data_IF_521723409186
#
_entry.id   IF_521723409186
#
_cell.length_a   1.000
_cell.length_b   1.000
_cell.length_c   1.000
_cell.angle_alpha   90.00
_cell.angle_beta   90.00
_cell.angle_gamma   90.00
#
_symmetry.space_group_name_H-M   'P 1'
#
loop_
_entity.id
_entity.type
_entity.pdbx_description
1 polymer ?
#
# COMPACT_ATOMS: atom_id res chain seq x y z
N UNK A 1 24.97 -15.53 6.30
CA UNK A 1 24.32 -16.54 5.62
C UNK A 1 23.61 -15.68 4.42
N UNK A 2 23.63 -16.48 3.66
CA UNK A 2 22.98 -16.07 2.51
C UNK A 2 21.00 -16.14 3.24
N UNK A 3 20.39 -14.99 3.03
CA UNK A 3 18.70 -15.71 3.64
C UNK A 3 17.93 -15.68 2.38
N UNK A 4 18.65 -15.38 1.08
CA UNK A 4 17.83 -16.07 -0.15
C UNK A 4 18.26 -17.02 -1.25
N UNK A 5 17.85 -17.71 -2.00
CA UNK A 5 16.06 -17.14 -2.01
C UNK A 5 15.11 -17.53 -0.60
N UNK A 6 13.92 -17.09 -0.35
CA UNK A 6 13.13 -17.24 0.42
C UNK A 6 12.17 -18.35 0.20
N UNK A 7 11.32 -18.81 1.12
CA UNK A 7 9.91 -19.57 0.99
C UNK A 7 9.09 -18.95 0.02
N UNK A 8 9.30 -17.62 -0.18
CA UNK A 8 8.07 -16.73 -0.77
C UNK A 8 8.51 -16.05 -1.85
N UNK A 9 10.06 -16.02 -1.89
CA UNK A 9 10.42 -15.14 -2.93
C UNK A 9 11.68 -15.81 -3.80
N UNK A 10 11.68 -16.16 -4.97
CA UNK A 10 12.51 -17.03 -5.06
C UNK A 10 13.19 -16.36 -6.24
N UNK A 11 13.98 -15.13 -5.76
CA UNK A 11 15.14 -14.05 -6.71
C UNK A 11 16.42 -14.04 -5.61
N UNK A 12 16.86 -12.99 -6.19
CA UNK A 12 18.28 -12.15 -5.36
C UNK A 12 18.13 -10.92 -5.18
N UNK A 13 19.18 -10.40 -4.10
CA UNK A 13 19.01 -8.69 -4.07
C UNK A 13 19.41 -7.92 -5.65
N UNK A 14 19.91 -8.47 -6.12
CA UNK A 14 20.01 -8.07 -7.43
C UNK A 14 19.05 -7.51 -8.50
N UNK A 15 18.07 -8.46 -8.19
CA UNK A 15 16.77 -8.72 -9.52
C UNK A 15 15.70 -7.60 -8.91
N UNK A 16 15.99 -7.17 -7.43
CA UNK A 16 14.95 -5.72 -6.86
C UNK A 16 16.01 -5.29 -7.52
N UNK A 17 14.61 -2.97 -7.19
CA UNK A 17 15.42 -2.14 -7.15
C UNK A 17 15.10 -1.61 -5.93
N UNK A 18 15.59 -0.18 -5.38
CA UNK A 18 15.77 0.21 -4.36
C UNK A 18 14.26 0.27 -3.39
N UNK A 19 13.93 0.84 -4.47
CA UNK A 19 11.87 1.24 -4.51
C UNK A 19 10.85 0.18 -5.17
N UNK A 20 10.05 -0.56 -4.24
CA UNK A 20 9.07 -1.57 -5.10
C UNK A 20 7.65 -0.70 -4.61
N UNK A 21 7.01 -1.12 -5.87
CA UNK A 21 5.45 -0.29 -5.57
C UNK A 21 5.12 -1.87 -5.34
N UNK A 22 3.67 -1.71 -4.10
CA UNK A 22 3.08 -2.94 -3.50
C UNK A 22 1.72 -3.32 -3.95
N UNK A 23 1.44 -3.72 -4.95
CA UNK A 23 -0.09 -3.69 -5.18
C UNK A 23 -0.90 -5.05 -4.15
N UNK A 24 -1.79 -4.85 -3.83
CA UNK A 24 -2.27 -6.26 -3.02
C UNK A 24 -2.58 -7.60 -4.14
N UNK A 25 -2.89 -7.43 -5.17
CA UNK A 25 -3.21 -7.81 -6.41
C UNK A 25 -2.25 -8.13 -7.47
N UNK A 26 -1.83 -9.84 -7.62
CA UNK A 26 -0.59 -9.77 -8.71
C UNK A 26 -1.14 -9.48 -9.92
N UNK A 27 -2.60 -9.45 -10.51
CA UNK A 27 -2.62 -9.01 -12.20
C UNK A 27 -2.32 -7.58 -11.72
N UNK A 28 -2.90 -6.86 -10.82
CA UNK A 28 -2.34 -4.88 -10.92
C UNK A 28 -0.61 -5.11 -10.76
N UNK A 29 -0.03 -5.70 -10.23
CA UNK A 29 1.52 -5.68 -10.21
C UNK A 29 2.03 -5.94 -12.00
N UNK A 30 1.08 -6.92 -12.37
CA UNK A 30 1.49 -7.04 -13.58
C UNK A 30 0.88 -6.20 -14.74
N UNK A 31 0.04 -5.67 -14.31
CA UNK A 31 -0.74 -4.25 -15.06
C UNK A 31 0.22 -2.92 -15.21
N UNK A 32 0.87 -2.94 -14.05
CA UNK A 32 2.05 -1.48 -13.69
C UNK A 32 3.15 -2.04 -14.77
N UNK A 33 3.68 -3.59 -14.21
CA UNK A 33 4.77 -3.53 -15.12
C UNK A 33 4.53 -3.87 -16.54
N UNK A 34 3.51 -4.16 -17.09
CA UNK A 34 3.32 -4.33 -18.86
C UNK A 34 3.26 -2.71 -19.53
N UNK A 35 2.34 -1.87 -18.60
CA UNK A 35 2.06 -0.66 -18.91
C UNK A 35 2.40 0.70 -19.00
N UNK A 36 3.57 0.53 -17.76
CA UNK A 36 4.49 1.60 -17.04
C UNK A 36 6.20 1.33 -16.98
N UNK A 37 6.36 0.32 -17.11
CA UNK A 37 7.68 -0.68 -17.24
C UNK A 37 8.94 -0.55 -18.38
N UNK A 38 9.69 -0.21 -18.42
CA UNK A 38 10.17 -0.43 -19.86
C UNK A 38 11.17 -1.42 -19.47
N UNK A 39 11.22 -2.87 -20.41
CA UNK A 39 12.13 -4.15 -20.39
C UNK A 39 11.77 -4.75 -18.99
N UNK A 40 10.56 -4.75 -18.79
CA UNK A 40 10.02 -5.00 -17.26
C UNK A 40 10.13 -6.66 -17.32
N UNK A 41 11.06 -7.25 -16.35
CA UNK A 41 11.32 -8.56 -16.11
C UNK A 41 10.65 -9.70 -15.12
N UNK A 42 9.55 -10.65 -15.32
CA UNK A 42 9.16 -11.15 -13.98
C UNK A 42 10.62 -11.96 -13.59
N UNK A 43 10.17 -11.18 -11.74
CA UNK A 43 11.49 -12.02 -10.86
C UNK A 43 11.11 -12.85 -9.83
N UNK A 44 9.98 -12.70 -9.30
CA UNK A 44 8.81 -13.57 -8.90
C UNK A 44 7.56 -13.81 -8.97
N UNK A 45 7.28 -15.05 -9.09
CA UNK A 45 6.06 -15.87 -8.96
C UNK A 45 5.53 -17.32 -8.16
N UNK A 46 6.46 -17.17 -7.07
CA UNK A 46 6.07 -18.04 -5.78
C UNK A 46 4.77 -17.63 -5.18
N UNK A 47 3.74 -18.56 -5.31
CA UNK A 47 2.46 -18.71 -4.70
C UNK A 47 2.02 -18.27 -5.38
N UNK A 48 2.36 -17.75 -6.48
CA UNK A 48 0.96 -16.68 -7.99
C UNK A 48 1.01 -15.07 -7.04
N UNK A 49 2.21 -14.68 -6.34
CA UNK A 49 2.73 -13.14 -5.85
C UNK A 49 3.83 -12.93 -7.02
N UNK A 50 3.65 -11.91 -8.06
CA UNK A 50 4.10 -11.69 -9.01
C UNK A 50 4.85 -11.06 -8.95
N UNK A 51 6.39 -10.63 -8.65
CA UNK A 51 7.19 -9.38 -9.01
C UNK A 51 7.91 -9.06 -10.24
N UNK A 52 8.01 -8.09 -10.36
CA UNK A 52 9.00 -7.74 -11.50
C UNK A 52 9.38 -6.03 -11.59
N UNK A 53 10.68 -6.24 -12.55
CA UNK A 53 11.76 -5.40 -11.93
C UNK A 53 12.07 -4.86 -12.94
N UNK A 54 11.94 -3.21 -13.78
CA UNK A 54 11.61 -2.74 -15.39
C UNK A 54 12.20 -1.37 -14.64
N UNK A 55 12.60 -0.08 -15.88
CA UNK A 55 12.86 1.23 -15.84
C UNK A 55 11.65 1.76 -15.92
N UNK A 56 11.49 2.92 -15.21
CA UNK A 56 10.78 3.92 -15.65
C UNK A 56 11.41 5.23 -15.26
N UNK A 57 11.05 5.64 -16.64
CA UNK A 57 12.06 7.27 -16.91
C UNK A 57 13.72 7.02 -16.83
N UNK A 58 14.00 6.20 -16.93
CA UNK A 58 15.52 5.85 -16.72
C UNK A 58 16.03 5.45 -15.59
N UNK A 59 15.02 4.89 -14.41
CA UNK A 59 15.35 4.98 -13.02
C UNK A 59 14.58 3.20 -12.84
N UNK A 60 15.54 2.13 -12.04
CA UNK A 60 15.01 0.71 -11.85
C UNK A 60 14.24 1.21 -11.11
N UNK A 61 12.70 0.13 -11.43
CA UNK A 61 11.31 0.60 -10.43
C UNK A 61 10.91 -0.96 -9.89
N UNK A 62 10.83 -2.12 -9.05
CA UNK A 62 9.73 -3.09 -9.11
C UNK A 62 8.64 -2.78 -8.19
N UNK A 63 8.12 -3.45 -8.99
CA UNK A 63 6.39 -4.09 -8.45
C UNK A 63 5.95 -4.82 -8.16
N UNK A 64 5.82 -5.55 -7.04
CA UNK A 64 5.55 -6.73 -6.67
C UNK A 64 4.52 -7.30 -5.61
N UNK A 65 2.94 -7.92 -5.82
CA UNK A 65 2.00 -7.97 -5.17
C UNK A 65 2.46 -8.24 -3.54
N UNK A 66 1.39 -8.17 -2.82
CA UNK A 66 1.64 -8.20 -1.04
C UNK A 66 0.77 -9.60 -1.00
N UNK A 67 -0.40 -9.66 -2.14
CA UNK A 67 -1.99 -10.26 -1.11
C UNK A 67 -2.51 -9.49 -0.66
N UNK A 68 -3.04 -9.95 0.22
CA UNK A 68 -4.42 -8.98 1.04
C UNK A 68 -4.31 -9.45 2.43
N UNK A 69 -4.39 -8.24 3.19
CA UNK A 69 -3.99 -8.19 4.79
C UNK A 69 -2.41 -8.19 5.32
N UNK A 70 -2.83 -7.97 6.64
CA UNK A 70 -1.50 -7.54 7.40
C UNK A 70 -0.33 -8.66 7.37
N UNK A 71 -0.99 -10.11 7.57
CA UNK A 71 0.02 -10.76 7.64
C UNK A 71 0.38 -11.33 6.17
N UNK A 72 -0.16 -11.35 5.09
CA UNK A 72 0.19 -11.54 4.12
C UNK A 72 1.69 -10.46 3.39
N UNK A 73 0.86 -8.80 3.46
CA UNK A 73 2.35 -7.85 3.29
C UNK A 73 3.25 -7.56 4.61
N UNK A 74 2.87 -8.58 5.72
CA UNK A 74 4.00 -8.54 6.35
C UNK A 74 4.89 -9.66 6.10
N UNK A 75 4.63 -10.51 5.50
CA UNK A 75 5.81 -11.76 5.50
C UNK A 75 6.48 -10.78 3.95
N UNK A 76 5.73 -10.54 2.71
CA UNK A 76 6.89 -9.97 1.70
C UNK A 76 7.44 -8.73 1.72
N UNK A 77 6.70 -7.88 2.92
CA UNK A 77 7.92 -6.17 3.39
C UNK A 77 8.56 -6.86 3.93
N UNK A 78 8.55 -7.45 5.05
CA UNK A 78 9.77 -8.17 5.91
C UNK A 78 10.95 -8.56 4.98
N UNK A 79 10.49 -9.73 4.20
CA UNK A 79 11.55 -10.40 3.31
C UNK A 79 12.69 -9.43 2.41
N UNK A 80 11.77 -8.58 1.86
CA UNK A 80 12.22 -7.59 0.65
C UNK A 80 13.26 -6.49 1.64
N UNK A 81 12.83 -6.14 2.59
CA UNK A 81 13.76 -4.46 3.27
C UNK A 81 14.82 -5.70 4.06
N UNK A 82 14.31 -6.95 4.48
CA UNK A 82 15.47 -7.71 5.30
C UNK A 82 16.75 -8.47 4.74
N UNK A 83 16.44 -8.92 3.34
CA UNK A 83 17.02 -10.21 2.63
C UNK A 83 17.49 -9.26 1.05
N UNK A 84 16.26 -8.76 0.16
CA UNK A 84 16.58 -8.18 -0.93
C UNK A 84 16.78 -6.54 -0.84
N UNK A 85 17.56 -5.89 0.42
CA UNK A 85 17.95 -4.76 -0.22
C UNK A 85 17.38 -3.77 -0.42
N UNK A 86 16.09 -3.93 -0.28
CA UNK A 86 15.39 -3.13 -0.56
C UNK A 86 15.04 -1.44 0.70
N UNK A 87 14.84 0.12 0.02
CA UNK A 87 15.11 0.81 0.91
C UNK A 87 13.59 1.06 1.49
N UNK A 88 13.02 0.85 0.30
CA UNK A 88 11.51 2.02 0.19
C UNK A 88 10.13 0.86 -0.38
N UNK A 89 9.05 0.84 0.14
CA UNK A 89 7.90 0.01 -0.37
C UNK A 89 6.69 1.35 -0.11
N UNK A 90 6.22 1.64 -1.25
CA UNK A 90 5.35 2.41 -1.89
C UNK A 90 4.03 1.16 -2.10
N UNK A 91 2.83 0.78 -1.00
CA UNK A 91 1.52 0.52 -0.98
C UNK A 91 0.56 1.21 -2.50
N UNK A 92 0.23 0.66 -3.12
CA UNK A 92 -0.71 0.65 -4.76
C UNK A 92 -2.11 0.08 -4.15
N UNK A 93 -2.58 0.55 -3.40
CA UNK A 93 -4.09 -0.09 -2.94
C UNK A 93 -4.75 0.66 -3.50
N UNK A 94 -6.20 0.03 -2.96
CA UNK A 94 -7.48 0.35 -2.93
C UNK A 94 -8.03 0.56 -1.38
N UNK A 95 -9.31 1.42 -0.88
CA UNK A 95 -9.78 1.74 0.16
C UNK A 95 -11.26 2.28 0.10
N UNK A 96 -11.71 1.66 0.96
CA UNK A 96 -13.56 2.30 1.37
C UNK A 96 -13.48 3.08 2.28
N UNK A 97 -13.82 4.01 1.42
CA UNK A 97 -14.07 6.02 1.90
C UNK A 97 -15.14 5.63 2.84
N UNK A 98 -14.76 6.19 3.85
CA UNK A 98 -15.55 6.27 5.73
C UNK A 98 -15.92 8.00 5.79
N UNK A 99 -14.93 8.74 4.55
CA UNK A 99 -15.46 10.50 5.02
C UNK A 99 -15.58 11.05 4.35
N UNK A 100 -16.94 11.87 4.46
CA UNK A 100 -16.90 12.97 3.18
C UNK A 100 -16.14 13.59 2.67
N UNK A 101 -14.80 13.67 3.21
CA UNK A 101 -13.95 14.32 2.84
C UNK A 101 -13.24 13.96 1.47
N UNK A 102 -13.73 12.79 1.04
CA UNK A 102 -13.06 11.86 -0.55
C UNK A 102 -14.21 11.19 -0.57
N UNK A 103 -14.13 10.96 -2.37
CA UNK A 103 -14.89 10.57 -2.74
C UNK A 103 -14.74 8.94 -3.66
N UNK A 104 -15.72 8.50 -4.34
CA UNK A 104 -14.72 7.66 -5.03
C UNK A 104 -13.72 7.85 -6.26
N UNK A 105 -12.91 7.21 -6.36
CA UNK A 105 -11.56 7.83 -7.67
C UNK A 105 -10.83 8.62 -6.73
N UNK A 106 -10.95 9.24 -5.46
CA UNK A 106 -10.31 10.19 -4.77
C UNK A 106 -9.07 9.27 -4.45
N UNK A 107 -7.66 10.20 -4.55
CA UNK A 107 -6.79 9.29 -3.94
C UNK A 107 -6.29 9.91 -2.54
N UNK A 108 -5.57 9.02 -1.80
CA UNK A 108 -5.53 8.63 -0.08
C UNK A 108 -3.97 9.05 -0.42
N UNK A 109 -3.16 9.55 0.24
CA UNK A 109 -2.41 9.83 0.98
C UNK A 109 -2.04 9.77 2.29
N UNK A 110 -1.80 8.20 2.45
CA UNK A 110 -1.89 8.22 4.00
C UNK A 110 -0.81 8.38 4.80
N UNK A 111 -0.65 9.65 5.34
CA UNK A 111 0.52 9.60 6.64
C UNK A 111 0.67 8.33 7.68
N UNK A 112 -0.39 8.06 8.31
CA UNK A 112 -0.79 6.86 9.25
C UNK A 112 -1.95 6.02 8.99
N UNK A 113 -1.68 4.76 9.30
CA UNK A 113 -2.82 3.54 9.51
C UNK A 113 -3.33 3.36 11.13
N UNK A 114 -4.08 3.47 11.63
CA UNK A 114 -4.96 3.16 12.51
C UNK A 114 -5.46 1.40 12.56
N UNK A 115 -5.22 0.86 13.21
CA UNK A 115 -5.72 -0.72 13.31
C UNK A 115 -6.18 -1.08 14.07
N UNK A 116 -7.56 -2.24 13.92
CA UNK A 116 -7.99 -3.13 15.07
C UNK A 116 -7.19 -4.03 14.99
N UNK A 117 -6.21 -4.63 14.31
CA UNK A 117 -5.55 -5.55 14.28
C UNK A 117 -4.56 -6.04 15.71
N UNK A 118 -4.30 -7.14 15.91
CA UNK A 118 -3.23 -7.32 16.98
C UNK A 118 -1.71 -7.91 16.35
N UNK A 119 -1.82 -7.28 15.61
CA UNK A 119 -0.67 -7.56 15.04
C UNK A 119 1.06 -6.58 15.04
N UNK A 120 0.79 -5.84 15.64
CA UNK A 120 1.70 -5.19 16.73
C UNK A 120 2.07 -5.89 17.87
N UNK A 121 1.24 -6.51 18.53
CA UNK A 121 1.63 -7.09 19.83
C UNK A 121 2.30 -8.68 19.54
N UNK A 122 2.77 -8.61 18.14
CA UNK A 122 3.76 -9.71 18.26
C UNK A 122 5.60 -8.98 18.19
N UNK A 123 5.55 -7.57 18.02
CA UNK A 123 6.59 -7.06 18.14
C UNK A 123 7.43 -6.84 19.83
N UNK A 124 6.00 -7.64 20.79
CA UNK A 124 5.92 -7.37 22.24
C UNK A 124 6.42 -5.93 22.90
N UNK A 125 6.23 -4.65 22.70
CA UNK A 125 6.51 -3.11 22.59
C UNK A 125 5.85 -3.17 24.26
N UNK A 126 6.75 -2.16 24.91
CA UNK A 126 6.08 -1.81 26.31
C UNK A 126 4.74 -0.52 25.75
N UNK A 127 4.17 -0.40 25.39
CA UNK A 127 2.77 0.19 24.64
C UNK A 127 2.42 0.30 23.34
N UNK A 128 2.08 1.49 22.97
CA UNK A 128 1.04 1.20 21.53
C UNK A 128 2.35 2.27 20.34
N UNK A 129 2.40 1.13 19.72
CA UNK A 129 2.56 1.71 18.53
C UNK A 129 1.76 2.89 17.43
N UNK A 130 2.54 3.85 17.24
CA UNK A 130 1.87 4.17 15.87
C UNK A 130 2.62 4.29 14.52
N UNK A 131 1.54 3.72 13.65
CA UNK A 131 2.31 3.41 12.60
C UNK A 131 1.90 4.67 11.16
N UNK A 132 3.01 5.09 11.16
CA UNK A 132 3.46 6.25 10.47
C UNK A 132 4.44 6.07 9.15
N UNK A 133 3.51 6.81 7.77
CA UNK A 133 4.75 6.72 6.53
C UNK A 133 5.81 7.72 6.69
N UNK A 134 6.58 7.08 6.44
CA UNK A 134 8.59 7.87 5.94
C UNK A 134 7.67 9.08 5.68
N UNK A 135 8.62 10.48 6.27
CA UNK A 135 8.09 11.50 5.78
C UNK A 135 8.44 12.48 4.71
N UNK A 136 9.55 11.74 4.08
CA UNK A 136 10.36 12.04 2.97
C UNK A 136 9.51 11.35 1.84
N UNK A 137 9.06 10.19 1.85
CA UNK A 137 8.19 9.78 0.78
C UNK A 137 6.81 10.06 0.70
N UNK A 138 6.11 10.90 1.69
CA UNK A 138 5.01 11.39 2.57
C UNK A 138 4.74 12.82 1.08
N UNK A 139 6.26 13.92 1.67
CA UNK A 139 6.52 14.93 1.21
C UNK A 139 6.25 15.25 -0.51
N UNK A 140 7.32 13.78 -0.77
CA UNK A 140 7.35 13.51 -2.11
C UNK A 140 6.07 13.29 -2.95
N UNK A 141 5.56 12.40 -2.34
CA UNK A 141 3.74 12.17 -2.98
C UNK A 141 3.17 13.54 -2.92
N UNK A 142 2.88 14.25 -2.06
CA UNK A 142 2.20 15.47 -1.97
C UNK A 142 2.76 16.01 -3.10
N UNK A 143 4.37 16.18 -3.71
CA UNK A 143 4.84 17.76 -4.21
C UNK A 143 3.96 16.75 -5.80
N UNK A 144 4.57 15.33 -6.02
CA UNK A 144 4.29 14.97 -6.98
C UNK A 144 2.64 14.60 -7.61
N UNK A 145 1.63 14.78 -6.53
CA UNK A 145 0.45 14.90 -6.74
C UNK A 145 0.13 16.44 -7.21
N UNK A 146 0.68 17.44 -6.71
CA UNK A 146 0.40 19.28 -6.81
C UNK A 146 1.02 19.28 -8.55
N UNK A 147 2.06 18.71 -8.83
CA UNK A 147 2.56 18.74 -9.98
C UNK A 147 1.90 18.09 -11.04
N UNK A 148 1.04 16.60 -10.85
CA UNK A 148 0.56 16.40 -11.78
C UNK A 148 -1.22 16.68 -11.69
N UNK A 149 -1.44 17.70 -10.96
CA UNK A 149 -2.38 18.41 -10.58
C UNK A 149 -3.88 17.39 -10.47
N UNK A 150 -3.28 16.24 -8.86
CA UNK A 150 -4.23 15.51 -8.89
C UNK A 150 -5.24 16.11 -7.78
N UNK A 151 -5.94 14.75 -7.62
CA UNK A 151 -6.98 15.52 -6.56
C UNK A 151 -6.49 14.21 -5.39
N UNK A 152 -6.35 14.95 -4.40
CA UNK A 152 -5.86 13.76 -3.25
C UNK A 152 -6.11 14.62 -1.80
N UNK A 153 -6.23 13.57 -0.73
CA UNK A 153 -6.28 13.88 0.55
C UNK A 153 -5.69 13.38 1.33
N UNK A 154 -4.85 14.09 2.33
CA UNK A 154 -3.80 13.58 2.78
C UNK A 154 -4.49 13.10 4.54
N UNK A 155 -4.26 11.73 5.15
CA UNK A 155 -5.01 11.31 6.56
C UNK A 155 -4.40 10.18 6.27
N UNK A 156 -5.00 9.86 8.53
CA UNK A 156 -4.81 8.72 8.31
C UNK A 156 -6.21 7.50 7.89
N UNK A 157 -5.82 6.65 7.55
CA UNK A 157 -6.55 5.31 7.15
C UNK A 157 -6.73 4.09 8.39
N UNK A 158 -7.78 3.23 8.09
CA UNK A 158 -7.91 2.32 9.12
C UNK A 158 -7.30 0.93 8.51
N UNK A 159 -6.51 -0.31 8.59
CA UNK A 159 -6.02 -1.38 8.81
C UNK A 159 -6.98 -2.27 9.31
N UNK A 160 -7.85 -3.03 8.68
CA UNK A 160 -8.51 -4.10 9.08
C UNK A 160 -8.56 -5.29 8.84
N UNK A 161 -8.35 -6.44 9.62
CA UNK A 161 -8.04 -7.64 9.84
C UNK A 161 -9.54 -8.66 9.01
N UNK A 162 -10.49 -7.43 8.56
CA UNK A 162 -12.13 -8.04 8.86
C UNK A 162 -12.78 -7.34 7.63
N UNK A 163 -13.13 -7.69 6.10
CA UNK A 163 -13.72 -6.95 5.33
C UNK A 163 -15.27 -6.82 5.43
N UNK A 164 -15.79 -8.18 5.75
CA UNK A 164 -17.28 -8.28 6.26
C UNK A 164 -17.43 -8.48 7.50
N UNK A 165 -18.29 -7.85 7.96
CA UNK A 165 -19.04 -7.63 9.32
C UNK A 165 -20.24 -8.19 9.76
N UNK A 166 -20.45 -8.61 10.29
CA UNK A 166 -22.09 -8.47 10.75
C UNK A 166 -22.25 -7.42 11.53
N UNK A 167 -23.64 -6.49 10.61
CA UNK A 167 -23.32 -5.02 11.98
C UNK A 167 -25.00 -4.77 11.64
N UNK A 168 -25.87 -6.22 11.92
CA UNK A 168 -27.33 -6.39 11.52
C UNK A 168 -27.85 -5.72 12.85
N UNK A 169 -27.42 -6.30 13.98
CA UNK A 169 -27.91 -5.30 15.11
C UNK A 169 -27.08 -4.21 15.63
N UNK A 170 -26.58 -3.41 14.86
CA UNK A 170 -25.48 -2.49 15.23
C UNK A 170 -26.10 -1.35 15.23
N UNK A 171 -26.37 -0.45 16.09
CA UNK A 171 -26.93 1.40 15.18
C UNK A 171 -25.89 2.08 14.12
N UNK A 172 -26.70 2.37 13.09
CA UNK A 172 -25.93 3.32 12.26
C UNK A 172 -24.37 3.80 12.83
N UNK A 173 -24.57 4.41 14.05
CA UNK A 173 -23.78 4.98 14.49
C UNK A 173 -23.31 4.69 15.40
N UNK A 174 -22.82 3.75 15.54
CA UNK A 174 -22.25 3.07 16.10
C UNK A 174 -21.40 1.70 15.51
N UNK A 175 -21.55 1.76 14.15
CA UNK A 175 -21.04 0.65 13.46
C UNK A 175 -19.03 1.37 13.68
N UNK A 176 -18.21 0.11 12.69
CA UNK A 176 -16.83 1.06 13.22
C UNK A 176 -16.84 2.18 11.91
N UNK A 177 -17.30 1.91 10.74
CA UNK A 177 -17.04 2.68 9.71
C UNK A 177 -17.83 4.17 10.41
N UNK A 178 -18.80 4.79 11.48
CA UNK A 178 -19.04 5.39 11.41
C UNK A 178 -18.03 6.10 12.93
N UNK A 179 -17.57 5.42 13.82
CA UNK A 179 -16.87 5.56 14.85
C UNK A 179 -15.55 5.35 14.56
N UNK A 180 -15.08 5.48 13.50
CA UNK A 180 -13.39 5.18 12.96
C UNK A 180 -13.55 6.97 12.22
N UNK A 181 -14.36 7.21 11.47
CA UNK A 181 -14.96 8.54 10.70
C UNK A 181 -14.89 9.59 11.68
N UNK A 182 -15.53 9.28 12.69
CA UNK A 182 -15.95 10.54 13.91
C UNK A 182 -13.85 11.01 14.21
N UNK A 183 -13.69 10.15 14.31
CA UNK A 183 -11.93 10.18 14.67
C UNK A 183 -10.87 10.86 13.12
N UNK A 184 -12.11 11.33 12.10
CA UNK A 184 -11.25 12.13 11.28
C UNK A 184 -10.27 10.74 10.20
N UNK A 185 -10.67 9.08 10.35
CA UNK A 185 -10.18 8.47 9.64
C UNK A 185 -10.86 8.22 8.14
N UNK A 186 -10.10 8.15 6.98
CA UNK A 186 -10.37 8.81 5.54
C UNK A 186 -10.88 7.39 5.03
N UNK A 187 -10.32 5.94 5.06
CA UNK A 187 -10.68 5.24 4.61
C UNK A 187 -9.99 4.13 5.39
N UNK A 188 -10.80 3.03 5.02
CA UNK A 188 -10.27 1.48 5.27
C UNK A 188 -9.40 0.49 3.97
N UNK A 189 -8.84 0.48 4.37
CA UNK A 189 -7.85 -0.90 3.86
C UNK A 189 -7.49 -2.36 5.23
N UNK A 190 -6.34 -2.80 4.22
CA UNK A 190 -5.74 -4.11 5.09
C UNK A 190 -4.72 -4.28 5.41
N UNK A 191 -3.63 -3.36 4.39
CA UNK A 191 -2.40 -3.84 5.21
C UNK A 191 -1.10 -2.28 5.53
N UNK A 192 -1.33 -1.52 5.43
CA UNK A 192 -0.63 0.02 5.45
C UNK A 192 -0.09 -0.12 6.94
N UNK A 193 -0.90 -0.72 7.87
CA UNK A 193 -0.20 -0.38 9.42
C UNK A 193 0.73 -1.37 9.69
N UNK A 194 0.78 -3.00 9.18
CA UNK A 194 1.56 -3.77 9.01
C UNK A 194 3.21 -3.69 7.84
N UNK A 195 2.90 -2.52 7.25
CA UNK A 195 3.87 -2.25 6.10
C UNK A 195 4.91 -1.10 6.65
N UNK A 196 3.79 -0.14 7.79
CA UNK A 196 4.68 0.96 8.34
C UNK A 196 5.40 0.35 9.28
N UNK A 197 4.66 -0.47 10.50
CA UNK A 197 5.69 -1.04 11.30
C UNK A 197 6.82 -2.18 10.64
N UNK A 198 6.61 -2.67 10.15
CA UNK A 198 7.75 -3.70 9.54
C UNK A 198 9.15 -2.67 8.91
N UNK A 199 8.68 -1.49 8.16
CA UNK A 199 9.70 -0.48 7.46
C UNK A 199 9.95 -0.03 9.01
N UNK A 200 9.37 0.81 9.92
CA UNK A 200 10.31 1.03 11.53
C UNK A 200 11.19 0.76 11.92
N UNK A 201 10.82 -1.27 12.13
CA UNK A 201 11.33 -2.85 12.85
C UNK A 201 12.64 -2.35 12.25
N UNK A 202 12.48 -2.06 10.30
CA UNK A 202 13.96 -2.63 9.79
C UNK A 202 14.64 -1.15 9.74
N UNK A 203 14.41 -0.27 9.81
CA UNK A 203 15.12 1.03 9.67
C UNK A 203 15.04 1.65 7.87
N UNK A 204 13.58 1.12 7.50
CA UNK A 204 13.24 1.46 6.22
C UNK A 204 12.06 1.98 5.79
N UNK A 205 11.86 2.56 4.82
CA UNK A 205 10.84 3.67 4.75
C UNK A 205 9.55 2.97 3.91
N UNK A 206 7.96 3.51 4.12
CA UNK A 206 7.49 3.34 3.88
C UNK A 206 5.98 4.11 3.37
N UNK A 207 4.72 4.01 2.23
CA UNK A 207 4.16 4.73 2.36
C UNK A 207 2.53 4.38 1.77
N UNK A 208 1.81 4.27 1.93
CA UNK A 208 0.53 3.62 1.21
C UNK A 208 0.23 5.30 0.13
N UNK A 209 -0.54 4.62 -0.79
CA UNK A 209 -1.21 5.65 -1.50
C UNK A 209 -2.15 4.95 -2.10
N UNK A 210 -3.39 5.51 -2.11
CA UNK A 210 -4.68 4.46 -2.34
C UNK A 210 -5.88 5.47 -3.24
N UNK A 211 -6.51 4.60 -3.66
CA UNK A 211 -7.69 4.99 -4.59
C UNK A 211 -9.13 4.57 -4.05
N UNK A 212 -9.75 5.43 -3.57
CA UNK A 212 -11.20 5.28 -2.62
C UNK A 212 -11.96 4.18 -4.11
N UNK A 213 -12.08 2.92 -4.00
CA UNK A 213 -12.63 2.44 -5.03
C UNK A 213 -14.44 2.00 -4.53
N UNK A 214 -14.72 2.06 -2.91
CA UNK A 214 -16.30 2.28 -2.43
C UNK A 214 -16.12 3.28 -1.53
N UNK A 215 -17.76 3.73 -1.23
CA UNK A 215 -17.42 4.76 0.04
C UNK A 215 -18.92 4.04 0.67
N UNK A 216 -18.32 3.83 1.79
CA UNK A 216 -19.33 3.32 2.84
C UNK A 216 -20.19 3.82 3.57
N UNK A 217 -20.30 5.28 3.33
CA UNK A 217 -21.49 6.15 3.31
C UNK A 217 -22.47 6.44 2.56
N UNK A 218 -22.03 6.30 1.46
CA UNK A 218 -23.04 6.81 0.32
C UNK A 218 -23.46 5.76 -0.49
N UNK A 219 -23.16 4.36 -0.34
CA UNK A 219 -22.99 3.27 -1.34
C UNK A 219 -22.61 2.84 -2.10
N UNK A 220 -21.58 4.06 -3.08
CA UNK A 220 -20.90 4.22 -4.30
C UNK A 220 -20.01 3.17 -4.34
N UNK A 221 -19.79 2.64 -5.73
CA UNK A 221 -18.95 1.31 -5.71
C UNK A 221 -18.06 1.63 -7.15
N UNK A 222 -16.95 0.91 -7.40
CA UNK A 222 -16.45 0.88 -9.09
C UNK A 222 -16.87 -0.70 -8.76
N UNK A 223 -17.04 -1.29 -9.86
CA UNK A 223 -17.06 -2.72 -10.59
C UNK A 223 -15.65 -3.31 -10.35
N UNK A 224 -15.44 -4.45 -10.42
CA UNK A 224 -13.99 -5.70 -10.42
C UNK A 224 -13.34 -4.90 -11.45
N UNK A 225 -13.26 -4.76 -12.77
CA UNK A 225 -12.95 -4.29 -14.10
C UNK A 225 -12.29 -2.75 -13.78
N UNK A 226 -13.36 -1.80 -13.42
CA UNK A 226 -12.85 -0.37 -12.92
C UNK A 226 -11.71 -0.39 -11.80
N UNK A 227 -11.58 -1.47 -10.50
CA UNK A 227 -10.47 -1.22 -9.90
C UNK A 227 -9.72 -1.84 -10.47
N UNK A 228 -9.47 -2.65 -11.12
CA UNK A 228 -8.20 -3.51 -11.92
C UNK A 228 -7.76 -2.36 -13.11
N UNK A 229 -8.14 -1.40 -13.77
CA UNK A 229 -8.11 -0.98 -14.95
C UNK A 229 -7.46 0.59 -14.57
N UNK A 230 -8.51 1.08 -13.62
CA UNK A 230 -9.09 2.88 -13.88
C UNK A 230 -7.99 3.75 -12.68
N UNK A 231 -7.33 2.68 -11.88
CA UNK A 231 -6.38 3.22 -11.17
C UNK A 231 -5.23 4.12 -11.58
N UNK A 232 -4.96 4.62 -12.71
CA UNK A 232 -3.56 5.03 -13.85
C UNK A 232 -3.43 6.10 -12.71
N UNK A 233 -3.90 7.18 -11.86
CA UNK A 233 -3.64 8.58 -11.72
C UNK A 233 -2.44 8.12 -10.64
N UNK A 234 -3.03 7.38 -9.30
CA UNK A 234 -2.54 6.80 -8.02
C UNK A 234 -1.19 5.54 -9.16
N UNK A 235 -1.12 5.07 -9.37
CA UNK A 235 0.17 4.45 -10.08
C UNK A 235 0.64 5.26 -10.45
N UNK A 236 0.65 6.09 -11.37
CA UNK A 236 1.48 7.21 -12.15
C UNK A 236 2.17 7.87 -10.74
N UNK A 237 1.36 8.55 -10.24
CA UNK A 237 1.93 9.00 -8.91
C UNK A 237 2.93 8.63 -7.49
N UNK A 238 2.60 6.99 -8.08
CA UNK A 238 3.65 6.39 -6.61
C UNK A 238 4.75 6.18 -7.97
N UNK A 239 5.02 6.24 -9.25
CA UNK A 239 5.94 6.18 -10.16
C UNK A 239 6.61 7.16 -9.95
N UNK A 240 6.17 7.80 -9.97
CA UNK A 240 6.65 9.53 -9.92
C UNK A 240 7.35 10.24 -8.56
N UNK A 241 6.71 9.60 -7.32
CA UNK A 241 7.27 9.18 -6.18
C UNK A 241 8.68 8.16 -6.27
N UNK A 242 8.51 7.49 -6.49
CA UNK A 242 9.41 6.28 -6.80
C UNK A 242 10.73 6.63 -7.29
N UNK A 243 10.62 7.12 -8.49
CA UNK A 243 11.51 7.98 -9.23
C UNK A 243 12.64 9.06 -8.11
N UNK A 244 11.95 10.08 -7.95
CA UNK A 244 12.04 11.38 -6.93
C UNK A 244 12.73 11.13 -6.39
N UNK A 245 13.19 9.87 -5.56
CA UNK A 245 13.60 10.10 -4.39
C UNK A 245 15.60 9.63 -4.37
N UNK A 246 15.60 9.55 -5.83
CA UNK A 246 17.07 9.22 -6.07
C UNK A 246 17.68 9.90 -7.24
N UNK A 247 17.15 11.33 -6.86
CA UNK A 247 17.58 12.63 -7.54
C UNK A 247 18.50 13.91 -6.72
#
# INVERSE_FOLDING_TARGET
>A
MKNYPTPHINATPSDFAKTVLMPGDPLRAKFIAENFLENAKLVNNVRGIHGYTGIYKGTPVSVMASGMGMPSIGIYSYELFNFFDVDNIIRVGSAGGMSEKVNVRDIIIAQGACTDSNYAHTFNLPGVFSPIADFNLLKTAVSKADELNLKYTVGNVLSSDIFYNDLSDTPANMTPTALWGKMGVLGVEMEAAALYMNAARSGKNALAILTVSDHLLTGESLSSEERQNTFTDMMTLSLETAVSLNG
#
